data_IF_885523134718
#
_entry.id   IF_885523134718
#
_cell.length_a   1.000
_cell.length_b   1.000
_cell.length_c   1.000
_cell.angle_alpha   90.00
_cell.angle_beta   90.00
_cell.angle_gamma   90.00
#
_symmetry.space_group_name_H-M   'P 1'
#
loop_
_entity.id
_entity.type
_entity.pdbx_description
1 polymer ?
#
# COMPACT_ATOMS: atom_id res chain seq x y z
N UNK A 1 17.20 5.19 29.31
CA UNK A 1 16.96 4.08 30.25
C UNK A 1 16.34 4.56 31.69
N UNK A 2 15.32 4.49 32.31
CA UNK A 2 15.28 4.75 34.07
C UNK A 2 16.92 3.83 34.75
N UNK A 3 16.75 4.91 35.55
CA UNK A 3 17.42 4.35 36.87
C UNK A 3 16.85 3.31 37.81
N UNK A 4 17.57 2.43 38.73
CA UNK A 4 17.08 1.64 39.27
C UNK A 4 16.28 2.83 40.42
N UNK A 5 16.29 3.38 41.25
CA UNK A 5 15.74 4.27 41.95
C UNK A 5 14.71 4.77 41.45
N UNK A 6 14.41 5.38 40.09
CA UNK A 6 13.60 6.28 39.40
C UNK A 6 12.65 4.93 39.12
N UNK A 7 12.89 3.94 39.00
CA UNK A 7 11.66 2.89 38.84
C UNK A 7 11.12 2.34 40.21
N UNK A 8 11.90 2.13 40.94
CA UNK A 8 11.53 2.41 42.55
C UNK A 8 10.31 3.40 42.82
N UNK A 9 10.82 4.17 42.40
CA UNK A 9 9.94 6.14 43.09
C UNK A 9 8.33 5.64 42.38
N UNK A 10 8.84 5.57 40.79
CA UNK A 10 7.60 5.17 39.74
C UNK A 10 6.37 4.27 40.19
N UNK A 11 7.32 2.77 40.67
CA UNK A 11 6.48 2.31 41.38
C UNK A 11 5.67 2.18 42.50
N UNK A 12 6.55 2.93 43.17
CA UNK A 12 5.22 2.91 44.57
C UNK A 12 4.64 4.58 44.50
N UNK A 13 4.40 5.20 43.07
CA UNK A 13 3.69 6.05 42.99
C UNK A 13 2.29 5.68 42.30
N UNK A 14 2.78 4.58 41.45
CA UNK A 14 1.81 3.94 40.87
C UNK A 14 0.84 2.96 41.60
N UNK A 15 1.45 2.08 42.77
CA UNK A 15 0.93 1.28 43.78
C UNK A 15 -0.13 2.43 44.63
N UNK A 16 0.27 3.41 44.88
CA UNK A 16 -0.40 4.21 46.00
C UNK A 16 -1.87 4.50 45.00
N UNK A 17 -1.86 4.23 43.92
CA UNK A 17 -3.40 4.46 43.29
C UNK A 17 -3.86 3.59 42.32
N UNK A 18 -3.47 2.58 42.82
CA UNK A 18 -3.67 1.03 42.05
C UNK A 18 -3.48 1.26 40.91
N UNK A 19 -2.58 1.30 40.06
CA UNK A 19 -2.05 1.63 38.99
C UNK A 19 -0.69 0.82 38.64
N UNK A 20 -0.12 0.26 37.54
CA UNK A 20 1.34 -0.03 36.98
C UNK A 20 1.88 0.63 36.77
N UNK A 21 3.04 1.70 36.95
CA UNK A 21 3.77 2.50 36.79
C UNK A 21 3.78 2.77 35.10
N UNK A 22 3.56 1.84 33.72
CA UNK A 22 2.98 2.09 32.46
C UNK A 22 2.02 2.66 32.55
N UNK A 23 0.99 2.41 33.41
CA UNK A 23 -0.81 3.00 33.29
C UNK A 23 -0.36 4.49 33.52
N UNK A 24 0.46 4.60 34.63
CA UNK A 24 0.49 5.77 35.58
C UNK A 24 1.21 6.68 34.38
N UNK A 25 2.59 5.97 33.88
CA UNK A 25 2.73 7.45 32.91
C UNK A 25 2.16 7.63 32.00
N UNK A 26 1.38 6.38 31.09
CA UNK A 26 0.50 7.04 29.45
C UNK A 26 -0.59 7.90 30.43
N UNK A 27 -1.64 7.71 31.69
CA UNK A 27 -2.23 8.37 31.86
C UNK A 27 -1.07 10.62 32.14
N UNK A 28 -0.05 10.42 32.45
CA UNK A 28 0.56 12.08 32.19
C UNK A 28 0.93 11.93 31.02
N UNK A 29 1.14 11.27 30.31
CA UNK A 29 1.56 11.92 28.67
C UNK A 29 0.17 12.24 28.16
N UNK A 30 -0.76 11.61 28.33
CA UNK A 30 -2.43 12.23 27.91
C UNK A 30 -2.29 13.77 28.51
N UNK A 31 -2.65 13.44 29.91
CA UNK A 31 -2.84 14.66 30.27
C UNK A 31 -2.25 15.92 29.97
N UNK A 32 -0.68 15.97 29.40
CA UNK A 32 0.18 16.09 29.65
C UNK A 32 0.04 16.92 28.17
N UNK A 33 -0.42 16.07 27.09
CA UNK A 33 -0.92 16.47 25.91
C UNK A 33 -2.08 17.30 25.72
N UNK A 34 -3.05 16.89 26.73
CA UNK A 34 -4.76 17.33 26.83
C UNK A 34 -4.34 18.88 26.87
N UNK A 35 -3.49 18.92 28.32
CA UNK A 35 -3.00 20.49 28.11
C UNK A 35 -2.39 21.46 27.48
N UNK A 36 -1.25 20.57 26.81
CA UNK A 36 -0.38 21.44 26.27
C UNK A 36 -1.46 22.00 24.45
N UNK A 37 -2.43 21.30 24.23
CA UNK A 37 -3.69 21.26 23.50
C UNK A 37 -4.39 22.29 24.12
N UNK A 38 -4.85 22.10 25.09
CA UNK A 38 -6.11 23.23 25.55
C UNK A 38 -5.25 24.75 25.80
N UNK A 39 -3.86 24.76 25.56
CA UNK A 39 -2.66 26.10 26.00
C UNK A 39 -2.92 26.58 24.54
N UNK A 40 -2.97 25.33 23.44
CA UNK A 40 -2.83 26.33 22.17
C UNK A 40 -4.13 26.56 21.96
N UNK A 41 -4.99 25.86 21.52
CA UNK A 41 -6.34 26.29 21.93
C UNK A 41 -6.83 27.78 22.08
N UNK A 42 -6.60 28.16 23.70
CA UNK A 42 -6.80 28.74 23.68
C UNK A 42 -6.03 30.50 23.24
N UNK A 43 -4.79 29.94 22.79
CA UNK A 43 -3.95 31.20 22.66
C UNK A 43 -4.60 31.39 20.64
N UNK A 44 -5.18 30.38 20.15
CA UNK A 44 -5.25 30.39 18.83
C UNK A 44 -6.90 30.24 18.82
N UNK A 45 -7.75 30.91 19.38
CA UNK A 45 -9.24 31.02 19.17
C UNK A 45 -9.90 30.79 17.59
N UNK A 46 -9.05 31.34 16.67
CA UNK A 46 -9.69 31.50 15.41
C UNK A 46 -9.11 29.80 14.68
N UNK A 47 -8.35 29.36 15.55
CA UNK A 47 -8.02 27.98 15.00
C UNK A 47 -9.00 26.79 15.34
N UNK A 48 -9.74 26.10 14.50
CA UNK A 48 -10.74 25.20 14.11
C UNK A 48 -10.13 23.86 13.87
N UNK A 49 -9.78 22.81 14.73
CA UNK A 49 -9.22 21.37 14.23
C UNK A 49 -10.44 20.64 12.73
N UNK A 50 -10.34 20.71 11.78
CA UNK A 50 -10.60 19.92 11.38
C UNK A 50 -11.07 18.80 11.45
N UNK A 51 -12.25 17.97 11.76
CA UNK A 51 -12.48 16.50 12.20
C UNK A 51 -13.08 15.76 11.27
N UNK A 52 -13.52 16.76 9.93
CA UNK A 52 -13.98 15.98 8.69
C UNK A 52 -12.75 15.01 8.40
N UNK A 53 -12.93 13.63 8.50
CA UNK A 53 -11.78 13.13 6.93
C UNK A 53 -11.57 13.98 5.98
N UNK A 54 -10.69 14.08 4.86
CA UNK A 54 -10.22 15.05 3.76
C UNK A 54 -10.79 14.31 3.09
N UNK A 55 -11.67 12.98 2.69
CA UNK A 55 -12.49 12.50 2.22
C UNK A 55 -13.07 11.70 2.68
N UNK A 56 -14.63 11.40 2.79
CA UNK A 56 -16.09 10.71 3.39
C UNK A 56 -15.46 9.43 3.22
N UNK A 57 -15.79 8.83 4.39
CA UNK A 57 -16.12 7.59 4.84
C UNK A 57 -16.61 6.88 3.25
N UNK A 58 -16.29 5.71 3.05
CA UNK A 58 -16.86 5.21 1.96
C UNK A 58 -17.94 3.80 2.93
N UNK A 59 -19.06 4.29 2.48
CA UNK A 59 -20.15 3.50 3.18
C UNK A 59 -21.05 2.52 2.60
N UNK A 60 -20.99 2.41 1.28
CA UNK A 60 -21.39 1.19 0.78
C UNK A 60 -20.92 0.60 -0.19
N UNK A 61 -21.16 -0.33 -0.98
CA UNK A 61 -20.57 -1.47 -1.94
C UNK A 61 -20.37 -0.56 -3.05
N UNK A 62 -21.74 0.22 -3.14
CA UNK A 62 -21.59 1.04 -4.38
C UNK A 62 -21.06 2.19 -4.78
N UNK A 63 -20.92 2.49 -3.57
CA UNK A 63 -20.06 3.99 -3.51
C UNK A 63 -18.56 3.48 -3.55
N UNK A 64 -18.06 2.59 -3.20
CA UNK A 64 -16.90 1.81 -3.10
C UNK A 64 -16.73 1.38 -5.07
N UNK A 65 -17.53 0.97 -5.51
CA UNK A 65 -17.49 0.41 -6.81
C UNK A 65 -17.07 1.50 -8.10
N UNK A 66 -18.06 2.67 -7.21
CA UNK A 66 -17.82 4.08 -8.00
C UNK A 66 -16.81 4.62 -7.97
N UNK A 67 -16.15 4.95 -6.44
CA UNK A 67 -14.63 5.17 -6.97
C UNK A 67 -13.95 5.00 -7.36
N UNK A 68 -13.31 3.45 -7.26
CA UNK A 68 -12.53 2.56 -8.04
C UNK A 68 -13.15 2.77 -9.48
N UNK A 69 -13.95 2.68 -10.21
CA UNK A 69 -14.21 2.97 -11.28
C UNK A 69 -13.68 4.43 -12.08
N UNK A 70 -13.54 5.43 -10.86
CA UNK A 70 -13.73 7.21 -10.98
C UNK A 70 -12.20 7.05 -11.29
N UNK A 71 -11.25 6.60 -10.30
CA UNK A 71 -9.87 6.44 -10.35
C UNK A 71 -9.01 5.83 -11.08
N UNK A 72 -9.66 4.59 -11.30
CA UNK A 72 -8.72 3.95 -12.53
C UNK A 72 -9.67 3.91 -13.92
N UNK A 73 -10.52 4.75 -14.08
CA UNK A 73 -10.91 4.98 -15.47
C UNK A 73 -12.12 3.95 -16.18
N UNK A 74 -12.89 4.74 -17.07
CA UNK A 74 -13.70 3.84 -17.44
C UNK A 74 -13.67 2.13 -18.06
N UNK A 75 -12.05 2.18 -18.63
CA UNK A 75 -12.38 0.39 -18.60
C UNK A 75 -11.16 -0.25 -17.55
N UNK A 76 -11.38 0.27 -16.32
CA UNK A 76 -10.60 -0.28 -15.60
C UNK A 76 -12.00 -1.99 -14.73
N UNK A 77 -11.39 -2.92 -15.35
CA UNK A 77 -12.01 -4.14 -14.95
C UNK A 77 -12.48 -4.99 -16.40
N UNK A 78 -12.67 -4.35 -17.50
CA UNK A 78 -12.20 -5.17 -18.44
C UNK A 78 -11.04 -5.47 -19.26
N UNK A 79 -10.97 -6.91 -19.00
CA UNK A 79 -9.89 -7.70 -20.18
C UNK A 79 -10.07 -6.94 -20.79
N UNK A 80 -9.34 -6.52 -22.48
CA UNK A 80 -9.40 -6.05 -23.63
C UNK A 80 -8.29 -7.08 -24.06
N UNK A 81 -8.77 -8.46 -24.72
CA UNK A 81 -7.88 -9.08 -25.71
C UNK A 81 -7.38 -8.75 -26.61
N UNK A 82 -5.95 -9.57 -26.55
CA UNK A 82 -4.94 -8.69 -27.65
C UNK A 82 -5.89 -9.72 -29.02
N UNK A 83 -5.97 -8.95 -29.69
CA UNK A 83 -6.12 -10.01 -31.04
C UNK A 83 -4.81 -9.54 -31.64
N UNK A 84 -4.13 -10.86 -31.81
CA UNK A 84 -3.55 -11.21 -32.82
C UNK A 84 -3.56 -11.03 -34.26
N UNK A 85 -2.73 -9.81 -34.94
CA UNK A 85 -3.26 -10.35 -36.96
C UNK A 85 -2.31 -11.92 -36.88
N UNK A 86 -2.94 -12.97 -37.18
CA UNK A 86 -2.27 -14.36 -37.19
C UNK A 86 -1.22 -14.01 -38.59
N UNK A 87 -1.97 -13.34 -39.37
CA UNK A 87 -0.84 -12.77 -40.82
C UNK A 87 0.64 -12.40 -40.49
N UNK A 88 0.10 -11.58 -39.32
CA UNK A 88 1.16 -10.73 -39.23
C UNK A 88 2.20 -11.65 -37.94
N UNK A 89 1.79 -12.85 -37.74
CA UNK A 89 2.44 -13.49 -36.61
C UNK A 89 3.15 -14.54 -37.46
N UNK A 90 2.87 -15.04 -38.74
CA UNK A 90 3.03 -15.78 -39.32
C UNK A 90 4.49 -15.12 -39.96
N UNK A 91 4.19 -14.35 -40.78
CA UNK A 91 5.53 -13.51 -41.39
C UNK A 91 6.38 -13.29 -40.22
N UNK A 92 6.44 -12.92 -38.87
CA UNK A 92 7.64 -12.69 -37.90
C UNK A 92 7.78 -14.15 -37.57
N UNK A 93 7.35 -14.90 -37.60
CA UNK A 93 8.02 -16.57 -37.27
C UNK A 93 8.94 -17.02 -38.29
N UNK A 94 8.45 -16.55 -39.72
CA UNK A 94 9.05 -17.17 -40.99
C UNK A 94 10.45 -16.51 -41.13
N UNK A 95 10.41 -15.23 -40.51
CA UNK A 95 11.37 -14.31 -40.27
C UNK A 95 12.55 -14.72 -39.44
N UNK A 96 12.08 -14.85 -38.30
CA UNK A 96 12.59 -15.64 -37.08
C UNK A 96 13.67 -16.75 -37.60
N UNK A 97 13.03 -17.63 -38.19
CA UNK A 97 13.18 -19.09 -38.12
C UNK A 97 14.29 -19.09 -39.34
N UNK A 98 14.30 -17.82 -40.77
CA UNK A 98 15.70 -17.38 -41.61
C UNK A 98 16.58 -16.84 -40.58
N UNK A 99 16.31 -16.01 -39.64
CA UNK A 99 17.56 -15.56 -38.96
C UNK A 99 18.44 -16.55 -38.22
N UNK A 100 17.34 -17.70 -37.51
CA UNK A 100 17.99 -18.53 -36.34
C UNK A 100 19.02 -19.45 -37.59
N UNK A 101 18.30 -19.62 -38.86
CA UNK A 101 18.91 -20.63 -40.19
C UNK A 101 20.26 -20.13 -40.61
N UNK A 102 20.25 -18.61 -40.37
CA UNK A 102 21.67 -17.84 -41.04
C UNK A 102 22.33 -18.01 -40.10
N UNK A 103 22.38 -17.81 -38.51
CA UNK A 103 23.52 -18.39 -37.51
C UNK A 103 22.93 -19.35 -36.69
N UNK A 104 23.26 -20.49 -36.57
CA UNK A 104 22.60 -21.14 -35.20
C UNK A 104 23.03 -21.08 -34.10
N UNK A 105 24.63 -20.98 -34.34
CA UNK A 105 25.61 -21.03 -32.79
C UNK A 105 25.10 -19.62 -32.20
N UNK A 106 24.58 -18.47 -33.09
CA UNK A 106 24.28 -16.82 -32.29
C UNK A 106 23.48 -17.45 -31.69
N UNK A 107 21.92 -17.65 -32.68
CA UNK A 107 20.81 -17.49 -32.51
C UNK A 107 19.79 -18.76 -31.39
N UNK A 108 20.16 -19.87 -31.90
CA UNK A 108 19.28 -21.12 -31.77
C UNK A 108 18.94 -21.09 -29.84
N UNK A 109 19.82 -20.72 -28.88
CA UNK A 109 19.35 -20.52 -27.53
C UNK A 109 18.54 -19.09 -27.24
N UNK A 110 18.61 -18.46 -28.16
CA UNK A 110 17.75 -17.06 -27.61
C UNK A 110 16.20 -17.39 -28.42
N UNK A 111 16.23 -17.82 -29.46
CA UNK A 111 15.15 -17.72 -30.59
C UNK A 111 14.74 -19.21 -30.42
N UNK A 112 13.84 -20.18 -29.76
CA UNK A 112 13.24 -21.79 -29.73
C UNK A 112 12.94 -21.47 -31.09
N UNK A 113 13.58 -22.91 -32.06
CA UNK A 113 12.84 -23.20 -33.16
C UNK A 113 11.73 -23.96 -33.16
N UNK A 114 11.80 -24.99 -31.62
CA UNK A 114 10.50 -25.88 -31.39
C UNK A 114 9.66 -25.56 -31.02
N UNK A 115 8.43 -25.61 -31.04
CA UNK A 115 7.23 -25.36 -30.30
C UNK A 115 7.48 -25.17 -28.80
N UNK A 116 7.00 -24.06 -28.18
CA UNK A 116 7.21 -23.83 -26.76
C UNK A 116 6.13 -25.06 -25.80
N UNK A 117 6.88 -25.85 -25.22
CA UNK A 117 6.17 -26.97 -24.34
C UNK A 117 5.07 -26.56 -23.79
N UNK A 118 3.77 -26.10 -23.82
CA UNK A 118 2.61 -26.20 -23.34
C UNK A 118 1.61 -25.72 -23.62
N UNK A 119 1.45 -25.34 -25.15
CA UNK A 119 0.40 -25.22 -26.05
C UNK A 119 -0.49 -25.91 -27.20
N UNK A 120 -0.60 -27.28 -26.72
CA UNK A 120 -0.82 -28.76 -27.07
C UNK A 120 -1.48 -29.68 -26.17
N UNK A 121 -2.09 -28.94 -24.83
CA UNK A 121 -3.06 -30.07 -24.20
C UNK A 121 -4.13 -29.15 -24.43
#
# INVERSE_FOLDING_TARGET
MKTTLQKVRDGIAAALLGKTPEQLEEEQRQDAVKSAVDDYLIRHPDWKPTTAPAVAPVTSKKQKAKRIMKTLGAGAGVFTPHVVDEAALARARAKCREIVAADPAAYSYIIESAPIKGVND
#
